data_IF_321653500246
#
_entry.id   IF_321653500246
#
_cell.length_a   1.000
_cell.length_b   1.000
_cell.length_c   1.000
_cell.angle_alpha   90.00
_cell.angle_beta   90.00
_cell.angle_gamma   90.00
#
_symmetry.space_group_name_H-M   'P 1'
#
loop_
_entity.id
_entity.type
_entity.pdbx_description
1 polymer ?
#
# COMPACT_ATOMS: atom_id res chain seq x y z
N UNK A 1 -8.57 6.33 34.07
CA UNK A 1 -7.96 6.26 32.31
C UNK A 1 -6.50 5.09 32.36
N UNK A 2 -6.95 4.07 31.63
CA UNK A 2 -5.92 3.27 31.60
C UNK A 2 -4.59 3.55 31.22
N UNK A 3 -3.90 2.82 31.75
CA UNK A 3 -2.17 3.19 30.92
C UNK A 3 -2.24 3.28 29.02
N UNK A 4 -3.20 2.41 28.32
CA UNK A 4 -3.54 2.37 27.10
C UNK A 4 -4.04 3.55 26.58
N UNK A 5 -5.09 3.93 27.41
CA UNK A 5 -5.80 5.70 27.31
C UNK A 5 -4.73 6.72 27.29
N UNK A 6 -3.53 6.70 28.39
CA UNK A 6 -3.05 7.77 28.55
C UNK A 6 -1.42 7.11 27.50
N UNK A 7 -1.40 6.01 26.76
CA UNK A 7 -0.28 5.90 25.53
C UNK A 7 -1.24 6.55 24.34
N UNK A 8 -2.53 6.23 24.00
CA UNK A 8 -3.14 6.56 22.73
C UNK A 8 -2.77 8.17 22.82
N UNK A 9 -3.05 8.84 24.28
CA UNK A 9 -3.28 10.01 24.24
C UNK A 9 -2.04 11.21 23.88
N UNK A 10 -0.99 10.34 24.16
CA UNK A 10 0.58 11.04 24.46
C UNK A 10 1.17 10.90 22.49
N UNK A 11 0.30 9.60 22.14
CA UNK A 11 1.00 9.37 20.57
C UNK A 11 0.38 10.15 19.56
N UNK A 12 -1.02 10.51 19.68
CA UNK A 12 -1.60 11.15 19.02
C UNK A 12 -1.72 12.89 19.35
N UNK A 13 -1.11 12.84 20.33
CA UNK A 13 -0.73 14.74 20.69
C UNK A 13 0.53 14.80 19.69
N UNK A 14 1.05 13.88 19.60
CA UNK A 14 2.34 14.36 18.76
C UNK A 14 2.36 14.68 17.06
N UNK A 15 2.77 15.71 16.63
CA UNK A 15 2.31 16.00 15.51
C UNK A 15 2.59 15.18 14.18
N UNK A 16 3.24 14.48 13.76
CA UNK A 16 3.51 13.37 12.83
C UNK A 16 2.23 12.11 13.16
N UNK A 17 1.77 12.42 14.17
CA UNK A 17 0.70 11.15 14.39
C UNK A 17 -0.59 11.48 14.81
N UNK A 18 -1.32 12.54 15.09
CA UNK A 18 -2.39 13.06 15.43
C UNK A 18 -3.14 12.26 14.08
N UNK A 19 -2.80 11.88 12.86
CA UNK A 19 -3.77 11.78 11.34
C UNK A 19 -3.83 10.44 11.33
N UNK A 20 -2.96 9.68 12.04
CA UNK A 20 -2.41 8.14 12.13
C UNK A 20 -3.53 7.48 12.71
N UNK A 21 -4.40 6.05 12.05
CA UNK A 21 -5.32 5.33 12.61
C UNK A 21 -5.52 5.34 14.51
N UNK A 22 -6.42 5.75 15.13
CA UNK A 22 -6.53 5.06 16.03
C UNK A 22 -6.66 4.03 16.82
N UNK A 23 -7.07 2.67 15.75
CA UNK A 23 -7.06 1.61 15.67
C UNK A 23 -5.78 0.92 15.60
N UNK A 24 -4.86 1.23 14.54
CA UNK A 24 -3.41 0.83 14.35
C UNK A 24 -2.70 1.00 15.51
N UNK A 25 -2.57 2.73 16.26
CA UNK A 25 -1.64 3.07 17.53
C UNK A 25 -2.09 2.40 18.40
N UNK A 26 -3.16 2.09 18.98
CA UNK A 26 -3.85 1.06 19.54
C UNK A 26 -3.28 -0.37 19.40
N UNK A 27 -3.94 -0.93 18.69
CA UNK A 27 -2.66 -2.07 18.45
C UNK A 27 -1.17 -2.29 18.26
N UNK A 28 -0.33 -1.76 18.35
CA UNK A 28 1.10 -1.38 18.42
C UNK A 28 1.01 -0.75 19.76
N UNK A 29 0.78 0.28 20.68
CA UNK A 29 0.63 0.59 21.75
C UNK A 29 0.38 -0.41 23.08
N UNK A 30 -0.70 -1.22 22.39
CA UNK A 30 -1.01 -2.32 23.84
C UNK A 30 0.22 -3.57 23.63
N UNK A 31 0.79 -3.80 22.37
CA UNK A 31 1.65 -4.54 22.32
C UNK A 31 2.88 -4.24 22.98
N UNK A 32 3.31 -2.91 22.95
CA UNK A 32 4.80 -2.35 23.24
C UNK A 32 4.43 -1.69 25.13
N UNK A 33 3.08 -1.71 25.69
CA UNK A 33 3.37 -1.52 26.67
C UNK A 33 3.18 -3.32 27.59
N UNK A 34 2.70 -4.38 26.63
CA UNK A 34 3.26 -5.87 27.46
C UNK A 34 4.88 -5.98 27.19
N UNK A 35 5.11 -5.26 26.58
CA UNK A 35 7.28 -5.57 26.60
C UNK A 35 8.01 -4.54 27.35
N UNK A 36 7.15 -3.31 27.86
CA UNK A 36 8.03 -2.36 28.39
C UNK A 36 7.70 -2.22 30.20
N UNK A 37 9.00 -1.40 30.55
CA UNK A 37 8.77 -1.80 31.92
C UNK A 37 8.20 -0.16 32.27
N UNK A 38 7.68 0.77 31.21
CA UNK A 38 6.91 2.44 31.83
C UNK A 38 6.44 2.03 30.82
N UNK A 39 5.66 3.09 31.04
CA UNK A 39 4.37 3.67 30.10
C UNK A 39 5.21 4.42 29.13
N UNK A 40 6.51 5.85 29.42
CA UNK A 40 7.05 6.22 28.80
C UNK A 40 7.79 5.80 27.88
N UNK A 41 8.68 4.17 28.21
CA UNK A 41 9.12 3.40 27.36
C UNK A 41 8.29 2.68 26.47
N UNK A 42 6.85 2.34 26.73
CA UNK A 42 5.93 2.46 25.60
C UNK A 42 5.59 3.19 24.55
N UNK A 43 5.41 4.33 24.80
CA UNK A 43 5.32 5.70 24.31
C UNK A 43 6.37 5.64 23.06
N UNK A 44 7.64 5.89 23.53
CA UNK A 44 9.09 6.26 22.84
C UNK A 44 8.63 4.74 21.79
N UNK A 45 8.54 3.36 22.21
CA UNK A 45 8.63 2.06 21.07
C UNK A 45 7.34 2.19 20.11
N UNK A 46 6.33 2.26 20.61
CA UNK A 46 4.81 3.08 20.01
C UNK A 46 5.50 4.04 18.63
N UNK A 47 5.91 5.25 19.03
CA UNK A 47 6.45 6.24 17.73
C UNK A 47 7.13 5.75 17.25
N UNK A 48 8.33 4.71 17.38
CA UNK A 48 9.51 4.46 16.70
C UNK A 48 8.70 3.08 15.63
N UNK A 49 7.48 2.59 16.17
CA UNK A 49 7.29 1.66 15.25
C UNK A 49 6.24 2.53 14.27
N UNK A 50 5.71 2.59 14.77
CA UNK A 50 4.78 4.02 13.90
C UNK A 50 5.93 4.73 12.25
N UNK A 51 6.65 5.22 13.39
CA UNK A 51 7.81 5.73 12.48
C UNK A 51 8.11 4.92 10.75
N UNK A 52 8.39 3.90 11.46
CA UNK A 52 9.02 2.46 10.81
C UNK A 52 7.93 1.98 9.22
N UNK A 53 6.63 2.19 10.57
CA UNK A 53 5.65 1.49 9.36
C UNK A 53 5.21 2.47 8.43
N UNK A 54 5.62 3.67 8.25
CA UNK A 54 4.94 5.22 7.30
C UNK A 54 5.60 6.49 7.80
N UNK A 55 5.93 7.04 8.88
CA UNK A 55 6.58 7.92 9.32
C UNK A 55 7.84 8.43 7.99
N UNK A 56 8.14 7.18 7.91
CA UNK A 56 9.72 7.24 7.31
C UNK A 56 9.63 7.56 5.48
N UNK A 57 8.26 7.25 4.96
CA UNK A 57 8.22 7.74 3.66
C UNK A 57 7.46 9.37 3.78
N UNK A 58 7.52 10.01 4.95
CA UNK A 58 6.49 11.31 4.95
C UNK A 58 8.04 12.26 5.26
N UNK A 59 9.34 13.00 4.45
CA UNK A 59 10.21 13.53 5.04
C UNK A 59 9.46 14.96 5.77
N UNK A 60 8.64 15.20 4.99
CA UNK A 60 7.59 16.58 5.60
C UNK A 60 6.44 16.26 5.21
N UNK A 61 5.47 16.92 6.26
CA UNK A 61 3.87 17.01 6.05
C UNK A 61 3.63 16.85 4.81
N UNK A 62 3.20 17.05 4.07
CA UNK A 62 2.10 17.17 2.67
C UNK A 62 1.01 18.28 3.06
N UNK A 63 1.47 19.26 2.46
CA UNK A 63 0.04 20.17 2.38
C UNK A 63 -1.18 19.77 1.34
N UNK A 64 -1.62 18.86 1.71
CA UNK A 64 -3.07 18.56 0.99
C UNK A 64 -4.08 19.72 0.43
N UNK A 65 -4.31 21.01 1.12
CA UNK A 65 -4.72 21.86 0.86
C UNK A 65 -4.15 22.24 -0.51
N UNK A 66 -2.99 22.89 -0.91
CA UNK A 66 -2.66 23.25 -1.86
C UNK A 66 -2.31 22.65 -2.85
N UNK A 67 -1.98 21.12 -2.64
CA UNK A 67 -2.03 19.91 -3.39
C UNK A 67 -3.60 19.67 -4.74
N UNK A 68 -4.46 20.16 -3.21
CA UNK A 68 -6.12 20.13 -4.03
C UNK A 68 -6.20 21.24 -4.43
N UNK A 69 -5.54 22.24 -4.56
CA UNK A 69 -5.51 23.95 -4.99
C UNK A 69 -4.72 23.80 -6.41
N UNK A 70 -3.71 23.00 -6.89
CA UNK A 70 -3.30 23.15 -7.78
C UNK A 70 -3.54 22.16 -8.68
N UNK A 71 -4.15 20.86 -8.08
CA UNK A 71 -4.98 19.61 -9.36
C UNK A 71 -6.43 20.23 -9.86
N UNK A 72 -7.00 21.52 -8.79
CA UNK A 72 -8.57 21.51 -9.25
C UNK A 72 -7.97 22.66 -10.82
N UNK A 73 -6.77 23.70 -10.48
CA UNK A 73 -5.82 24.43 -11.52
C UNK A 73 -5.34 24.04 -12.88
N UNK A 74 -5.10 22.72 -12.84
CA UNK A 74 -4.35 22.28 -13.83
C UNK A 74 -6.13 21.60 -14.86
N UNK A 75 -6.83 20.97 -13.64
CA UNK A 75 -8.29 20.60 -14.38
C UNK A 75 -8.87 22.19 -15.07
N UNK A 76 -9.20 22.95 -14.17
CA UNK A 76 -9.70 23.93 -15.09
C UNK A 76 -9.27 24.66 -15.82
N UNK A 77 -8.18 24.63 -16.54
CA UNK A 77 -7.17 24.82 -17.71
C UNK A 77 -6.94 23.71 -18.68
N UNK A 78 -7.25 22.49 -18.31
CA UNK A 78 -7.58 21.67 -19.66
C UNK A 78 -8.63 20.43 -18.58
N UNK A 79 -9.65 20.27 -19.04
CA UNK A 79 -10.57 19.17 -18.39
C UNK A 79 -10.34 17.63 -18.13
N UNK A 80 -9.49 17.73 -19.54
CA UNK A 80 -8.58 16.27 -19.50
C UNK A 80 -8.43 15.53 -18.09
N UNK A 81 -8.54 14.63 -17.83
CA UNK A 81 -8.26 13.94 -16.64
C UNK A 81 -6.60 13.44 -17.31
N UNK A 82 -6.40 12.87 -18.03
CA UNK A 82 -5.76 12.36 -18.72
C UNK A 82 -4.46 13.29 -19.50
N UNK A 83 -4.81 14.18 -19.43
CA UNK A 83 -4.08 16.12 -20.11
C UNK A 83 -2.86 15.48 -19.19
N UNK A 84 -2.11 15.99 -20.33
CA UNK A 84 -0.55 16.78 -19.54
C UNK A 84 -0.67 17.87 -18.49
N UNK A 85 -1.21 19.22 -18.07
CA UNK A 85 -1.18 19.32 -17.03
C UNK A 85 -1.96 19.02 -15.74
N UNK A 86 -2.74 17.80 -16.19
CA UNK A 86 -3.40 17.41 -14.95
C UNK A 86 -2.21 16.23 -14.58
N UNK A 87 -1.78 15.59 -15.22
CA UNK A 87 -0.25 14.53 -15.41
C UNK A 87 0.40 15.50 -14.13
N UNK A 88 0.81 16.19 -14.99
CA UNK A 88 2.07 16.93 -14.36
C UNK A 88 1.49 17.56 -13.17
N UNK A 89 0.76 17.88 -12.81
CA UNK A 89 -0.05 18.36 -11.21
C UNK A 89 0.35 17.25 -10.50
N UNK A 90 -0.05 16.18 -10.96
CA UNK A 90 -0.34 14.34 -10.23
C UNK A 90 1.15 14.49 -9.73
N UNK A 91 1.94 14.51 -10.75
CA UNK A 91 3.66 14.44 -10.58
C UNK A 91 4.21 14.88 -9.29
N UNK A 92 3.53 16.30 -9.58
CA UNK A 92 3.96 17.44 -8.59
C UNK A 92 3.52 17.20 -7.08
N UNK A 93 2.49 16.27 -6.54
CA UNK A 93 1.94 16.37 -5.21
C UNK A 93 2.42 14.85 -5.58
N UNK A 94 2.95 13.79 -5.98
CA UNK A 94 3.76 12.46 -5.76
C UNK A 94 4.98 12.71 -5.02
N UNK A 95 5.44 13.96 -5.60
CA UNK A 95 6.74 14.23 -5.33
C UNK A 95 6.59 14.45 -3.47
N UNK A 96 5.98 14.52 -3.03
CA UNK A 96 5.55 14.82 -1.29
C UNK A 96 5.94 13.44 -0.14
N UNK A 97 5.82 12.12 -1.56
CA UNK A 97 5.54 11.21 -0.54
C UNK A 97 6.85 10.25 -1.08
N UNK A 98 7.81 9.65 -0.54
CA UNK A 98 9.02 8.80 -0.83
C UNK A 98 8.50 7.41 -1.98
N UNK A 99 7.76 6.70 -1.77
CA UNK A 99 7.69 5.68 -2.09
C UNK A 99 7.15 5.78 -3.76
N UNK A 100 6.31 7.17 -3.52
CA UNK A 100 5.90 7.48 -5.17
C UNK A 100 7.05 8.70 -5.95
N UNK A 101 7.55 9.27 -5.00
CA UNK A 101 8.71 10.19 -6.01
C UNK A 101 9.81 8.79 -5.85
N UNK A 102 10.20 8.06 -5.73
CA UNK A 102 11.00 7.25 -6.05
C UNK A 102 10.63 5.99 -7.89
N UNK A 103 8.96 6.51 -7.36
CA UNK A 103 8.63 5.39 -9.00
C UNK A 103 8.35 6.37 -10.02
N UNK A 104 8.64 8.07 -9.52
CA UNK A 104 7.76 9.11 -11.07
C UNK A 104 8.90 8.38 -11.76
N UNK A 105 10.62 8.44 -11.83
CA UNK A 105 11.61 8.07 -12.87
C UNK A 105 11.20 6.56 -13.89
N UNK A 106 9.98 5.53 -13.59
CA UNK A 106 9.70 4.71 -14.08
C UNK A 106 8.37 4.18 -13.98
N UNK A 107 7.75 5.76 -13.55
CA UNK A 107 6.24 5.62 -13.55
C UNK A 107 5.34 5.09 -14.96
N UNK A 108 5.48 5.19 -16.23
CA UNK A 108 5.54 4.77 -17.48
C UNK A 108 5.09 3.40 -17.74
N UNK A 109 6.69 2.99 -17.65
CA UNK A 109 7.31 1.78 -17.64
C UNK A 109 6.63 0.61 -16.47
N UNK A 110 6.44 0.90 -15.39
CA UNK A 110 5.82 0.08 -14.36
C UNK A 110 4.61 -0.02 -14.52
N UNK A 111 3.61 0.78 -14.64
CA UNK A 111 2.51 -0.20 -14.69
C UNK A 111 2.09 -0.53 -16.28
N UNK A 112 2.70 0.31 -17.06
CA UNK A 112 2.98 -0.32 -18.47
C UNK A 112 2.78 -1.75 -18.55
N UNK A 113 4.15 -2.75 -18.26
CA UNK A 113 4.68 -3.68 -17.80
C UNK A 113 4.21 -4.62 -17.02
N UNK A 114 3.41 -3.78 -15.95
CA UNK A 114 3.02 -4.77 -14.63
C UNK A 114 1.50 -5.38 -14.88
N UNK A 115 0.92 -4.46 -15.73
CA UNK A 115 -0.39 -4.90 -16.40
C UNK A 115 -0.93 -5.07 -17.27
N UNK A 116 0.59 -5.29 -18.60
CA UNK A 116 0.65 -5.50 -19.96
C UNK A 116 -0.22 -6.91 -20.44
N UNK A 117 -0.41 -7.91 -19.20
CA UNK A 117 -0.74 -8.89 -19.37
C UNK A 117 -2.00 -9.54 -18.31
N UNK A 118 -2.74 -8.43 -18.03
CA UNK A 118 -3.89 -8.67 -17.10
C UNK A 118 -5.33 -8.09 -17.35
N UNK A 119 -6.04 -9.00 -17.71
CA UNK A 119 -7.31 -8.20 -18.21
C UNK A 119 -8.23 -7.22 -17.33
N UNK A 120 -8.46 -6.54 -18.05
CA UNK A 120 -9.09 -5.08 -17.94
C UNK A 120 -9.81 -5.38 -16.40
N UNK A 121 -9.26 -4.64 -15.75
CA UNK A 121 -9.74 -4.68 -13.86
C UNK A 121 -11.25 -4.17 -13.95
N UNK A 122 -12.22 -4.85 -13.53
CA UNK A 122 -13.40 -4.21 -13.38
C UNK A 122 -13.00 -3.39 -11.53
N UNK A 123 -12.37 -3.90 -10.73
CA UNK A 123 -11.85 -3.52 -9.56
C UNK A 123 -10.83 -3.59 -8.98
N UNK A 124 -10.13 -2.34 -8.80
CA UNK A 124 -8.42 -2.70 -7.87
C UNK A 124 -8.07 -2.37 -6.72
N UNK A 125 -7.62 -2.93 -5.88
CA UNK A 125 -7.33 -3.01 -4.67
C UNK A 125 -5.84 -2.19 -4.24
N UNK A 126 -5.56 -1.23 -3.69
CA UNK A 126 -4.32 -0.82 -3.18
C UNK A 126 -3.77 -0.60 -1.82
N UNK A 127 -3.23 -1.64 -1.60
CA UNK A 127 -2.98 -1.71 0.21
C UNK A 127 -1.46 -0.48 0.67
N UNK A 128 -2.17 -0.09 1.80
CA UNK A 128 -0.99 0.51 2.24
C UNK A 128 -0.89 1.55 1.45
N UNK A 129 -1.74 2.27 0.58
CA UNK A 129 -1.22 2.90 -0.99
C UNK A 129 -0.53 4.59 -1.03
N UNK A 130 -0.42 4.53 -0.30
CA UNK A 130 0.22 5.90 0.41
C UNK A 130 -0.40 7.35 -0.85
N UNK A 131 0.28 7.95 -1.86
CA UNK A 131 0.02 8.32 -2.75
C UNK A 131 -0.28 7.65 -3.96
N UNK A 132 -0.41 6.78 -4.26
CA UNK A 132 -0.08 5.55 -5.19
C UNK A 132 -1.93 5.56 -6.10
N UNK A 133 -2.79 5.93 -5.44
CA UNK A 133 -4.30 6.31 -6.62
C UNK A 133 -3.95 7.46 -7.36
N UNK A 134 -2.59 8.38 -7.01
CA UNK A 134 -2.19 10.03 -8.13
C UNK A 134 -1.77 9.15 -9.16
N UNK A 135 -1.42 7.86 -9.46
CA UNK A 135 -1.09 7.39 -10.52
C UNK A 135 -1.75 6.55 -11.51
N UNK A 136 -3.49 6.90 -11.42
CA UNK A 136 -4.56 6.40 -11.95
C UNK A 136 -4.39 6.76 -13.13
N UNK A 137 -4.11 7.59 -14.04
CA UNK A 137 -3.66 8.22 -15.61
C UNK A 137 -2.69 7.39 -16.33
N UNK A 138 -1.63 6.42 -15.62
CA UNK A 138 -0.85 5.74 -16.05
C UNK A 138 -1.32 4.34 -16.09
N UNK A 139 -2.13 3.92 -15.27
CA UNK A 139 -2.11 2.40 -15.45
C UNK A 139 -2.98 1.86 -16.37
N UNK A 140 -3.60 2.55 -17.39
CA UNK A 140 -4.34 1.90 -18.45
C UNK A 140 -5.82 1.68 -18.23
N UNK A 141 -6.12 1.95 -17.38
CA UNK A 141 -7.11 1.16 -16.19
C UNK A 141 -8.76 1.66 -16.84
N UNK A 142 -9.66 0.79 -17.60
CA UNK A 142 -11.05 1.31 -17.74
C UNK A 142 -11.45 2.10 -16.91
N UNK A 143 -12.39 3.61 -17.82
CA UNK A 143 -12.75 4.56 -17.07
C UNK A 143 -13.82 3.76 -15.96
N UNK A 144 -14.24 3.12 -15.43
CA UNK A 144 -15.60 2.42 -14.65
C UNK A 144 -14.46 1.70 -14.15
N UNK A 145 -13.04 1.35 -14.03
CA UNK A 145 -12.79 0.66 -12.71
C UNK A 145 -12.74 1.25 -11.48
N UNK A 146 -13.22 0.22 -10.83
CA UNK A 146 -13.60 0.97 -9.51
C UNK A 146 -11.98 0.96 -8.57
N UNK A 147 -11.64 1.85 -8.09
CA UNK A 147 -10.13 2.00 -7.55
C UNK A 147 -10.76 1.92 -5.84
N UNK A 148 -10.12 0.92 -5.40
CA UNK A 148 -9.98 0.34 -3.60
C UNK A 148 -8.93 0.99 -2.92
N UNK A 149 -8.58 2.16 -2.31
CA UNK A 149 -7.60 2.48 -1.38
C UNK A 149 -7.38 2.44 -0.19
N UNK A 150 -6.40 2.08 0.73
CA UNK A 150 -6.52 1.65 2.08
C UNK A 150 -4.79 2.32 2.46
N UNK A 151 -5.34 2.88 3.45
CA UNK A 151 -4.42 3.69 4.06
C UNK A 151 -4.11 3.77 5.59
N UNK A 152 -2.91 3.99 6.68
CA UNK A 152 -3.40 4.34 7.88
C UNK A 152 -3.40 5.99 8.38
N UNK A 153 -3.03 7.08 7.60
CA UNK A 153 -3.13 8.30 7.38
C UNK A 153 -4.72 9.15 7.45
N UNK A 154 -5.37 9.92 7.93
CA UNK A 154 -6.70 9.82 7.87
C UNK A 154 -6.72 10.79 7.16
N UNK A 155 -5.99 11.96 6.88
CA UNK A 155 -5.84 13.30 6.10
C UNK A 155 -5.33 12.75 5.13
N UNK A 156 -4.14 11.92 4.46
CA UNK A 156 -3.63 11.11 3.47
C UNK A 156 -5.09 10.93 2.58
N UNK A 157 -6.15 9.93 3.34
CA UNK A 157 -7.12 9.38 3.03
C UNK A 157 -8.19 10.44 2.58
N UNK A 158 -8.67 11.71 3.80
CA UNK A 158 -9.37 12.82 3.05
C UNK A 158 -8.70 13.32 1.68
N UNK A 159 -7.53 13.46 1.52
CA UNK A 159 -6.86 14.21 0.46
C UNK A 159 -7.54 13.59 -0.86
N UNK A 160 -6.98 11.82 -0.96
CA UNK A 160 -7.02 10.86 -2.21
C UNK A 160 -9.03 11.13 -2.22
N UNK A 161 -9.67 11.11 -1.65
CA UNK A 161 -11.20 11.38 -1.32
C UNK A 161 -11.81 12.49 -2.39
N UNK A 162 -11.13 13.78 -2.20
CA UNK A 162 -11.14 14.71 -2.59
C UNK A 162 -10.61 14.74 -4.48
N UNK A 163 -9.41 14.17 -4.12
CA UNK A 163 -9.23 13.75 -5.67
C UNK A 163 -9.83 12.46 -6.35
N UNK A 164 -10.39 11.46 -5.85
CA UNK A 164 -11.46 10.30 -6.74
C UNK A 164 -12.43 11.45 -7.09
N UNK A 165 -13.09 12.01 -6.25
CA UNK A 165 -14.06 13.01 -6.54
C UNK A 165 -14.27 14.23 -7.52
N UNK A 166 -13.03 14.79 -7.32
CA UNK A 166 -12.45 16.34 -8.74
C UNK A 166 -12.49 15.46 -9.78
N UNK A 167 -11.54 14.23 -9.81
CA UNK A 167 -11.30 13.71 -11.08
C UNK A 167 -12.20 12.09 -11.52
N UNK A 168 -13.44 12.61 -10.84
CA UNK A 168 -14.47 11.50 -11.32
C UNK A 168 -14.24 10.45 -11.56
N UNK A 169 -13.29 10.04 -10.92
CA UNK A 169 -12.67 8.40 -10.94
C UNK A 169 -13.63 7.87 -9.70
N UNK A 170 -14.25 6.63 -10.35
CA UNK A 170 -14.96 5.15 -9.26
C UNK A 170 -13.51 4.94 -8.41
N UNK A 171 -14.43 4.56 -6.93
CA UNK A 171 -13.53 4.11 -5.74
C UNK A 171 -13.68 5.31 -5.13
N UNK A 172 -12.87 5.10 -3.94
CA UNK A 172 -12.50 5.51 -2.73
C UNK A 172 -11.62 5.34 -1.66
N UNK A 173 -11.06 6.10 -0.83
CA UNK A 173 -9.57 5.70 0.02
C UNK A 173 -10.26 5.37 1.59
N UNK A 174 -10.14 4.84 2.07
CA UNK A 174 -10.54 4.06 3.76
C UNK A 174 -9.51 3.98 4.94
N UNK A 175 -9.54 4.68 5.67
CA UNK A 175 -8.69 4.74 6.85
C UNK A 175 -8.78 3.29 7.21
N UNK A 176 -7.23 2.21 6.86
CA UNK A 176 -6.68 1.39 7.71
C UNK A 176 -6.21 0.63 7.75
N UNK A 177 -6.40 -0.47 9.16
CA UNK A 177 -5.31 -0.90 9.38
C UNK A 177 -5.18 -2.22 8.85
N UNK A 178 -3.88 -2.62 7.86
CA UNK A 178 -3.88 -3.73 6.99
C UNK A 178 -3.85 -5.13 7.87
N UNK A 179 -2.92 -4.88 8.61
CA UNK A 179 -1.96 -5.81 9.60
C UNK A 179 -3.48 -6.36 10.83
N UNK A 180 -4.16 -5.50 11.55
CA UNK A 180 -4.83 -6.01 12.16
C UNK A 180 -6.46 -6.55 11.46
N UNK A 181 -6.84 -5.75 10.35
CA UNK A 181 -7.88 -5.91 9.50
C UNK A 181 -7.84 -5.86 7.94
N UNK A 182 -7.27 -6.92 7.71
CA UNK A 182 -7.09 -6.74 6.31
C UNK A 182 -7.97 -6.39 5.05
N UNK A 183 -7.79 -5.85 3.97
CA UNK A 183 -9.30 -5.76 3.27
C UNK A 183 -9.55 -7.57 2.49
N UNK A 184 -10.76 -7.48 2.29
CA UNK A 184 -11.48 -8.75 2.26
C UNK A 184 -11.96 -8.61 0.98
N UNK A 185 -12.38 -7.37 0.67
CA UNK A 185 -13.48 -7.16 -1.02
C UNK A 185 -12.92 -7.49 -1.64
N UNK A 186 -13.61 -8.11 -2.94
CA UNK A 186 -13.46 -9.15 -4.46
C UNK A 186 -12.55 -8.00 -4.93
N UNK A 187 -11.21 -8.52 -5.51
CA UNK A 187 -11.19 -7.70 -6.57
C UNK A 187 -10.31 -8.65 -7.82
N UNK A 188 -10.26 -8.13 -8.87
CA UNK A 188 -9.51 -8.48 -9.95
C UNK A 188 -8.18 -8.02 -9.36
N UNK A 189 -7.08 -7.02 -9.02
CA UNK A 189 -5.59 -6.83 -8.62
C UNK A 189 -6.14 -6.39 -7.67
N UNK A 190 -4.91 -6.60 -7.03
CA UNK A 190 -4.47 -5.93 -5.50
C UNK A 190 -3.37 -5.73 -5.61
N UNK A 191 -2.56 -4.00 -5.15
CA UNK A 191 -1.66 -3.26 -5.43
C UNK A 191 -0.97 -3.68 -3.90
N UNK A 192 0.68 -3.84 -3.96
CA UNK A 192 0.75 -4.45 -2.57
C UNK A 192 2.43 -3.90 -2.53
N UNK A 193 2.66 -2.30 -2.99
CA UNK A 193 3.76 -1.97 -4.01
C UNK A 193 4.49 -1.18 -2.51
N UNK A 194 5.56 -1.83 -2.40
CA UNK A 194 6.78 -1.71 -1.13
C UNK A 194 6.30 -1.36 0.16
N UNK A 195 5.07 -2.12 0.36
CA UNK A 195 4.25 -2.00 1.78
C UNK A 195 4.92 -3.59 2.71
N UNK A 196 5.07 -4.64 2.01
CA UNK A 196 5.40 -5.82 2.69
C UNK A 196 6.91 -5.93 3.93
N UNK A 197 8.07 -5.17 3.50
CA UNK A 197 8.70 -4.61 4.75
C UNK A 197 8.44 -3.75 5.50
N UNK A 198 7.68 -3.31 5.63
CA UNK A 198 7.13 -2.20 7.00
C UNK A 198 5.89 -3.14 7.46
N UNK A 199 5.16 -3.88 7.11
CA UNK A 199 4.57 -4.52 7.68
C UNK A 199 5.64 -5.56 8.62
N UNK A 200 6.42 -6.30 7.70
CA UNK A 200 7.29 -7.13 8.67
C UNK A 200 7.84 -6.74 9.80
N UNK A 201 8.16 -5.00 10.02
CA UNK A 201 9.14 -4.54 10.73
C UNK A 201 8.29 -4.46 11.97
N UNK A 202 7.06 -4.48 12.23
CA UNK A 202 6.05 -4.46 13.16
C UNK A 202 5.86 -6.29 13.35
N UNK A 203 5.33 -6.55 12.57
CA UNK A 203 5.04 -8.28 12.61
C UNK A 203 5.63 -8.98 11.68
N UNK A 204 6.22 -10.27 11.86
CA UNK A 204 6.72 -11.17 11.05
C UNK A 204 6.42 -11.62 9.89
N UNK A 205 5.40 -11.78 10.76
CA UNK A 205 3.65 -12.95 9.59
C UNK A 205 3.13 -12.01 9.36
N UNK A 206 3.03 -10.74 9.64
CA UNK A 206 2.04 -9.90 8.85
C UNK A 206 1.59 -9.99 7.68
N UNK A 207 3.25 -10.34 6.63
CA UNK A 207 3.14 -10.04 4.91
C UNK A 207 2.52 -11.14 4.68
N UNK A 208 2.56 -12.17 5.09
CA UNK A 208 2.09 -13.58 5.00
C UNK A 208 0.51 -13.58 4.86
N UNK A 209 -0.16 -12.96 6.37
CA UNK A 209 -1.50 -13.34 6.77
C UNK A 209 -2.26 -11.91 5.64
N UNK A 210 -1.49 -10.76 5.10
CA UNK A 210 -2.07 -9.79 4.41
C UNK A 210 -2.16 -10.52 2.95
N UNK A 211 -1.28 -11.35 2.75
CA UNK A 211 -1.30 -11.45 1.40
C UNK A 211 -2.49 -12.95 1.44
N UNK A 212 -2.22 -13.68 2.33
CA UNK A 212 -3.35 -15.07 2.62
C UNK A 212 -5.04 -14.17 2.42
N UNK A 213 -5.26 -13.35 2.75
CA UNK A 213 -6.59 -12.23 3.06
C UNK A 213 -6.67 -11.74 1.43
N UNK A 214 -6.31 -11.45 0.82
CA UNK A 214 -6.54 -10.09 -0.16
C UNK A 214 -7.51 -11.48 -0.78
N UNK A 215 -8.85 -11.05 -1.24
CA UNK A 215 -9.33 -11.72 -2.04
C UNK A 215 -9.54 -11.09 -3.44
N UNK A 216 -8.12 -11.28 -4.25
CA UNK A 216 -7.67 -10.69 -5.50
C UNK A 216 -6.75 -11.95 -6.35
N UNK A 217 -7.22 -12.41 -7.62
CA UNK A 217 -6.43 -13.41 -8.24
C UNK A 217 -5.27 -13.18 -8.41
N UNK A 218 -4.92 -11.71 -8.79
CA UNK A 218 -3.71 -11.10 -9.20
C UNK A 218 -3.12 -10.17 -8.05
N UNK A 219 -1.77 -10.59 -7.54
CA UNK A 219 -1.25 -9.20 -6.91
C UNK A 219 0.05 -8.94 -7.73
N UNK A 220 -0.26 -7.53 -7.50
CA UNK A 220 1.19 -6.67 -7.69
C UNK A 220 2.17 -6.55 -6.40
N UNK A 221 3.17 -7.38 -6.07
CA UNK A 221 3.84 -6.94 -5.25
C UNK A 221 5.15 -6.25 -5.79
N UNK A 222 5.54 -5.11 -4.85
CA UNK A 222 7.06 -4.47 -5.34
C UNK A 222 7.89 -4.48 -3.96
N UNK A 223 8.84 -4.40 -3.87
CA UNK A 223 9.62 -3.65 -3.05
C UNK A 223 11.00 -2.81 -3.48
N UNK A 224 11.20 -2.28 -2.69
CA UNK A 224 12.71 -0.92 -3.23
C UNK A 224 13.75 -1.58 -3.96
N UNK A 225 14.72 -1.17 -4.56
CA UNK A 225 15.13 -1.73 -5.38
C UNK A 225 17.00 -0.67 -4.37
N UNK A 226 16.71 -0.09 -3.86
CA UNK A 226 17.77 0.76 -2.61
C UNK A 226 17.23 1.11 -1.17
N UNK A 227 17.99 1.38 -0.04
CA UNK A 227 17.10 1.55 1.35
C UNK A 227 17.15 3.40 1.14
N UNK A 228 16.17 3.66 1.41
CA UNK A 228 15.70 5.21 1.77
C UNK A 228 17.49 5.79 1.93
N UNK A 229 18.14 5.60 2.50
CA UNK A 229 19.75 6.19 2.54
C UNK A 229 20.79 5.51 1.26
N UNK A 230 20.00 5.13 0.08
CA UNK A 230 20.66 4.95 -1.08
C UNK A 230 22.13 3.63 -1.19
N UNK A 231 21.86 2.64 -0.40
CA UNK A 231 22.61 1.38 -0.20
C UNK A 231 22.14 0.00 -1.18
N UNK A 232 23.20 0.11 -2.40
CA UNK A 232 22.04 -0.52 -4.12
C UNK A 232 22.35 -2.10 -3.36
N UNK A 233 23.44 -2.64 -2.84
CA UNK A 233 24.38 -3.70 -2.59
C UNK A 233 23.55 -4.54 -1.57
N UNK A 234 22.70 -6.00 -2.32
CA UNK A 234 22.09 -7.48 -1.92
C UNK A 234 20.85 -7.35 -1.50
N UNK A 235 20.26 -5.68 -1.26
CA UNK A 235 18.88 -5.69 -0.76
C UNK A 235 17.97 -6.26 -1.82
N UNK A 236 17.89 -5.58 -3.07
CA UNK A 236 16.93 -6.60 -4.00
C UNK A 236 16.81 -7.69 -3.96
N UNK A 237 17.98 -8.81 -4.21
CA UNK A 237 18.25 -9.91 -4.02
C UNK A 237 17.54 -10.61 -2.44
N UNK A 238 18.08 -10.09 -1.25
CA UNK A 238 17.38 -10.44 -0.24
C UNK A 238 15.88 -10.60 0.13
N UNK A 239 15.25 -9.47 -0.42
CA UNK A 239 13.84 -9.17 -0.60
C UNK A 239 13.23 -10.40 -1.45
N UNK A 240 13.56 -10.74 -2.78
CA UNK A 240 13.49 -11.61 -3.46
C UNK A 240 13.75 -13.12 -2.79
N UNK A 241 14.38 -13.31 -1.92
CA UNK A 241 14.90 -14.38 -1.75
C UNK A 241 13.72 -15.01 -0.64
N UNK A 242 13.10 -14.22 0.54
CA UNK A 242 12.48 -14.35 1.14
C UNK A 242 10.90 -14.09 0.71
N UNK A 243 11.03 -13.25 -0.39
CA UNK A 243 9.55 -13.12 -1.03
C UNK A 243 8.95 -14.82 -1.67
N UNK A 244 10.28 -15.28 -2.81
CA UNK A 244 9.99 -16.58 -2.82
C UNK A 244 9.74 -17.80 -1.98
N UNK A 245 10.35 -17.43 -1.26
CA UNK A 245 9.90 -18.86 -0.07
C UNK A 245 8.18 -18.76 0.55
N UNK A 246 7.94 -17.20 0.47
CA UNK A 246 6.79 -16.93 1.34
C UNK A 246 6.17 -17.79 -0.10
N UNK A 247 5.90 -17.22 -1.35
CA UNK A 247 5.43 -18.10 -2.23
C UNK A 247 5.37 -19.45 -2.41
N UNK A 248 6.12 -19.84 -2.14
CA UNK A 248 6.52 -21.43 -2.83
C UNK A 248 5.98 -21.87 -1.19
N UNK A 249 5.73 -21.64 -0.13
CA UNK A 249 4.77 -22.14 0.74
C UNK A 249 3.48 -22.36 0.60
N UNK A 250 3.11 -21.45 -0.82
CA UNK A 250 1.60 -21.26 -0.88
C UNK A 250 1.36 -21.91 -2.04
N UNK A 251 2.39 -22.36 -2.94
CA UNK A 251 2.37 -22.46 -4.67
C UNK A 251 2.08 -21.84 -5.54
N UNK A 252 2.39 -20.26 -5.48
CA UNK A 252 2.08 -18.93 -6.06
C UNK A 252 2.62 -18.54 -7.02
N UNK A 253 2.68 -18.79 -8.19
CA UNK A 253 3.73 -18.37 -9.51
C UNK A 253 3.92 -17.33 -9.63
N UNK A 254 5.07 -16.59 -9.83
CA UNK A 254 5.27 -15.11 -9.73
C UNK A 254 6.54 -14.88 -10.90
N UNK A 255 5.87 -14.02 -12.09
CA UNK A 255 6.47 -13.35 -13.17
C UNK A 255 7.34 -11.86 -11.94
N UNK A 256 8.85 -11.59 -12.50
CA UNK A 256 9.75 -10.88 -11.86
C UNK A 256 10.06 -9.54 -12.89
N UNK A 257 9.59 -8.71 -12.87
CA UNK A 257 10.20 -7.51 -12.92
C UNK A 257 11.18 -6.71 -12.24
N UNK A 258 12.12 -5.90 -13.33
CA UNK A 258 12.83 -5.00 -12.69
C UNK A 258 12.93 -3.94 -13.20
N UNK A 259 13.13 -3.21 -12.40
CA UNK A 259 12.81 -1.60 -12.53
C UNK A 259 14.38 -0.65 -12.03
N UNK A 260 14.87 0.44 -12.68
CA UNK A 260 15.88 1.47 -12.02
C UNK A 260 15.71 1.85 -10.55
N UNK A 261 14.50 1.28 -9.71
CA UNK A 261 14.33 2.18 -8.32
C UNK A 261 13.10 1.40 -7.86
N UNK A 262 13.21 0.41 -8.23
CA UNK A 262 12.17 -1.47 -7.43
C UNK A 262 11.77 -2.46 -8.14
N UNK A 263 11.62 -3.52 -7.45
CA UNK A 263 11.62 -5.10 -8.01
C UNK A 263 10.57 -5.04 -7.75
N UNK A 264 9.33 -5.52 -8.82
CA UNK A 264 8.05 -5.76 -9.01
C UNK A 264 7.94 -7.37 -8.76
N UNK A 265 6.98 -7.84 -8.47
CA UNK A 265 5.89 -9.21 -9.01
C UNK A 265 4.53 -9.18 -9.48
N UNK A 266 4.86 -10.06 -10.35
CA UNK A 266 3.43 -10.14 -10.83
C UNK A 266 3.26 -11.74 -9.91
N UNK A 267 1.95 -11.68 -9.23
CA UNK A 267 1.52 -13.09 -8.19
C UNK A 267 0.18 -13.42 -8.43
N UNK A 268 0.52 -14.99 -9.08
CA UNK A 268 -0.98 -15.14 -9.37
C UNK A 268 -1.36 -16.37 -8.26
N UNK A 269 -2.63 -15.89 -7.42
CA UNK A 269 -3.08 -16.82 -6.81
C UNK A 269 -3.89 -17.90 -6.95
N UNK A 270 -3.58 -19.16 -6.80
CA UNK A 270 -4.30 -20.52 -7.95
C UNK A 270 -4.93 -20.41 -6.72
N UNK A 271 -6.21 -20.80 -6.88
CA UNK A 271 -7.46 -21.37 -5.52
C UNK A 271 -6.42 -22.61 -5.60
N UNK A 272 -6.15 -23.68 -4.44
CA UNK A 272 -5.64 -25.10 -4.20
C UNK A 272 -7.08 -25.45 -5.44
N UNK A 273 -6.21 -26.53 -5.84
CA UNK A 273 -7.46 -27.50 -6.79
C UNK A 273 -7.67 -28.26 -5.77
N UNK A 274 -8.91 -28.24 -5.34
CA UNK A 274 -9.34 -29.14 -4.32
C UNK A 274 -9.41 -30.59 -5.57
N UNK A 275 -8.75 -31.37 -5.54
CA UNK A 275 -8.52 -33.07 -6.11
C UNK A 275 -9.90 -33.32 -6.31
N UNK A 276 -10.54 -33.39 -6.82
CA UNK A 276 -11.80 -34.05 -7.46
C UNK A 276 -11.37 -35.74 -6.97
N UNK A 277 -11.54 -35.82 -5.39
CA UNK A 277 -11.25 -37.21 -4.92
C UNK A 277 -12.38 -38.15 -5.86
N UNK A 278 -12.18 -39.11 -6.35
CA UNK A 278 -12.73 -39.69 -7.29
C UNK A 278 -13.60 -40.23 -6.73
N UNK A 279 -14.90 -40.38 -7.27
CA UNK A 279 -15.90 -41.40 -6.66
C UNK A 279 -15.09 -42.95 -7.20
N UNK A 280 -14.77 -43.51 -6.34
CA UNK A 280 -14.63 -45.39 -6.53
C UNK A 280 -16.26 -45.45 -6.58
N UNK A 281 -17.02 -45.56 -7.86
CA UNK A 281 -17.92 -46.31 -7.64
C UNK A 281 -17.94 -47.83 -6.99
N UNK A 282 -18.42 -48.26 -6.25
CA UNK A 282 -18.69 -49.41 -5.53
C UNK A 282 -19.80 -50.25 -6.48
N UNK A 283 -19.42 -50.66 -7.56
CA UNK A 283 -19.97 -51.54 -8.37
C UNK A 283 -20.15 -53.23 -8.04
N UNK A 284 -21.20 -53.98 -7.72
CA UNK A 284 -21.68 -55.24 -7.25
C UNK A 284 -21.18 -55.51 -6.19
#
# INVERSE_FOLDING_TARGET
MSDLDALMAAVLAGRNYRHVSPEFVRAIGARELARRPSLKAAVKATKNALHQAGGAFQDTPIDYDRALALLRHALAADPSQDGEPFRAALRAVMTGHTSTRERLPILDDFFAMTLANIPPPARVLDVACGLGPLARPWLGLPPATEYLAYDIYADQIAFLNEVFILAGWPGRAEVRDVIGRPPDTPADVAFVLKTLPCLEAIDKNAPGRLLDALNAPLLVVSFPAQTLGGRRKGMAAHYEARFRALLDTRGWPAGRLEFATELAFLVRKEKPQISQISQIEEGD
#
